data_IF_576074831848
#
_entry.id   IF_576074831848
#
_cell.length_a   1.000
_cell.length_b   1.000
_cell.length_c   1.000
_cell.angle_alpha   90.00
_cell.angle_beta   90.00
_cell.angle_gamma   90.00
#
_symmetry.space_group_name_H-M   'P 1'
#
loop_
_entity.id
_entity.type
_entity.pdbx_description
1 polymer ?
#
# COMPACT_ATOMS: atom_id res chain seq x y z
N UNK A 1 -2.76 33.25 56.19
CA UNK A 1 -2.78 33.79 54.49
C UNK A 1 -1.51 33.10 54.20
N UNK A 2 -1.54 32.14 52.60
CA UNK A 2 -2.41 31.58 52.06
C UNK A 2 -2.34 30.21 51.31
N UNK A 3 -3.38 29.53 50.43
CA UNK A 3 -3.75 28.39 50.21
C UNK A 3 -2.89 28.16 48.76
N UNK A 4 -2.65 27.63 48.12
CA UNK A 4 -2.43 27.11 46.58
C UNK A 4 -2.46 25.99 46.73
N UNK A 5 -3.17 25.03 46.16
CA UNK A 5 -3.15 23.60 45.61
C UNK A 5 -2.13 23.09 44.73
N UNK A 6 -1.34 21.90 45.19
CA UNK A 6 -0.19 21.91 44.22
C UNK A 6 -1.24 20.63 43.51
N UNK A 7 -0.83 21.07 41.52
CA UNK A 7 -1.67 20.09 41.03
C UNK A 7 -1.09 18.89 41.14
N UNK A 8 -1.21 17.70 41.22
CA UNK A 8 -0.33 16.49 41.00
C UNK A 8 0.62 16.73 38.90
N UNK A 9 1.19 15.59 39.01
CA UNK A 9 1.31 15.61 37.69
C UNK A 9 0.40 14.35 37.52
N UNK A 10 -0.35 14.95 35.88
CA UNK A 10 -1.24 14.53 35.40
C UNK A 10 -0.69 12.91 34.64
N UNK A 11 -0.64 11.99 35.73
CA UNK A 11 -0.28 10.77 35.04
C UNK A 11 -1.68 10.39 34.18
N UNK A 12 -1.87 11.10 32.96
CA UNK A 12 -2.45 10.67 32.26
C UNK A 12 -1.51 9.58 30.98
N UNK A 13 -1.84 8.58 30.85
CA UNK A 13 -1.62 8.13 30.13
C UNK A 13 -1.64 8.03 28.90
N UNK A 14 -1.21 9.18 27.74
CA UNK A 14 -1.06 9.35 26.48
C UNK A 14 -1.64 8.42 25.37
N UNK A 15 -3.03 8.31 25.47
CA UNK A 15 -4.08 7.31 24.14
C UNK A 15 -3.23 7.14 23.20
N UNK A 16 -2.15 8.22 22.63
CA UNK A 16 -1.56 7.68 21.41
C UNK A 16 -0.42 7.30 21.86
N UNK A 17 0.18 6.47 23.11
CA UNK A 17 1.48 6.03 22.90
C UNK A 17 0.78 4.52 22.55
N UNK A 18 0.42 4.06 21.24
CA UNK A 18 0.22 3.08 20.24
C UNK A 18 1.71 2.80 20.18
N UNK A 19 2.39 1.84 20.72
CA UNK A 19 3.58 0.85 20.67
C UNK A 19 3.49 1.03 19.29
N UNK A 20 3.98 1.36 18.26
CA UNK A 20 4.51 1.44 16.85
C UNK A 20 4.93 0.17 16.50
N UNK A 21 3.56 -0.90 16.22
CA UNK A 21 3.68 -2.55 16.26
C UNK A 21 5.13 -2.61 15.13
N UNK A 22 6.27 -3.28 15.94
CA UNK A 22 7.05 -4.33 15.21
C UNK A 22 7.07 -4.42 13.56
N UNK A 23 7.96 -4.35 12.90
CA UNK A 23 7.12 -4.22 10.86
C UNK A 23 7.14 -5.95 10.79
N UNK A 24 5.73 -5.64 10.53
CA UNK A 24 5.33 -7.43 10.10
C UNK A 24 6.55 -8.02 9.54
N UNK A 25 6.77 -9.56 9.75
CA UNK A 25 7.28 -10.28 8.74
C UNK A 25 7.03 -10.46 7.21
N UNK A 26 8.04 -9.60 6.52
CA UNK A 26 7.50 -9.40 5.09
C UNK A 26 7.24 -11.22 4.62
N UNK A 27 6.53 -11.48 3.94
CA UNK A 27 5.55 -12.57 3.45
C UNK A 27 6.20 -12.19 1.78
N UNK A 28 8.02 -12.57 1.87
CA UNK A 28 8.40 -12.90 0.53
C UNK A 28 7.58 -14.06 0.11
N UNK A 29 7.53 -13.61 -1.23
CA UNK A 29 7.06 -14.57 -2.06
C UNK A 29 8.02 -15.42 -2.77
N UNK A 30 8.14 -16.37 -2.95
CA UNK A 30 9.41 -17.12 -3.76
C UNK A 30 9.21 -16.65 -5.19
N UNK A 31 10.14 -15.88 -5.59
CA UNK A 31 10.91 -15.91 -7.03
C UNK A 31 10.90 -17.02 -7.70
N UNK A 32 9.97 -17.05 -8.93
CA UNK A 32 10.45 -18.40 -9.85
C UNK A 32 10.22 -18.08 -10.99
N UNK A 33 11.82 -18.15 -11.90
CA UNK A 33 12.11 -17.10 -12.65
C UNK A 33 11.52 -18.63 -13.67
N UNK A 34 10.79 -17.69 -14.50
CA UNK A 34 10.32 -18.57 -15.65
C UNK A 34 11.16 -18.72 -16.71
N UNK A 35 11.94 -19.45 -17.66
CA UNK A 35 13.01 -19.74 -18.71
C UNK A 35 12.19 -19.23 -19.61
N UNK A 36 12.45 -17.93 -20.38
CA UNK A 36 12.56 -17.99 -21.87
C UNK A 36 10.28 -17.75 -22.50
N UNK A 37 9.69 -17.62 -21.56
CA UNK A 37 8.40 -17.93 -21.79
C UNK A 37 7.85 -16.53 -22.46
N UNK A 38 8.80 -15.61 -22.33
CA UNK A 38 8.22 -14.21 -22.97
C UNK A 38 7.42 -14.17 -24.27
N UNK A 39 7.80 -15.39 -25.23
CA UNK A 39 6.88 -15.32 -26.36
C UNK A 39 6.11 -16.18 -26.48
N UNK A 40 5.91 -16.81 -25.73
CA UNK A 40 4.63 -18.03 -25.43
C UNK A 40 3.85 -17.21 -24.90
N UNK A 41 3.98 -16.37 -23.69
CA UNK A 41 2.91 -15.68 -22.81
C UNK A 41 2.68 -14.22 -23.83
N UNK A 42 3.42 -13.78 -25.08
CA UNK A 42 3.10 -12.52 -26.07
C UNK A 42 2.25 -12.62 -26.83
N UNK A 43 2.23 -14.63 -26.84
CA UNK A 43 1.82 -15.35 -28.41
C UNK A 43 0.03 -15.28 -27.89
N UNK A 44 0.10 -15.82 -26.34
CA UNK A 44 -1.00 -16.32 -25.48
C UNK A 44 -1.71 -14.51 -25.58
N UNK A 45 -1.43 -13.87 -24.92
CA UNK A 45 -1.77 -12.45 -24.51
C UNK A 45 -2.15 -11.76 -25.85
N UNK A 46 -1.57 -11.94 -27.42
CA UNK A 46 -2.37 -11.43 -28.31
C UNK A 46 -3.13 -11.92 -28.88
N UNK A 47 -3.36 -13.41 -28.98
CA UNK A 47 -4.91 -13.98 -29.24
C UNK A 47 -6.10 -13.86 -28.19
N UNK A 48 -5.62 -13.31 -26.78
CA UNK A 48 -6.55 -12.84 -25.90
C UNK A 48 -7.36 -11.13 -26.52
N UNK A 49 -6.40 -10.82 -26.74
CA UNK A 49 -6.88 -9.07 -27.65
C UNK A 49 -6.44 -8.95 -29.17
N UNK A 50 -6.52 -9.63 -29.43
CA UNK A 50 -7.87 -9.60 -31.06
C UNK A 50 -8.47 -9.33 -31.24
N UNK A 51 -8.81 -7.75 -31.24
CA UNK A 51 -9.65 -6.98 -32.11
C UNK A 51 -10.64 -6.47 -31.40
N UNK A 52 -10.92 -6.71 -30.36
CA UNK A 52 -12.10 -5.64 -29.64
C UNK A 52 -10.94 -4.41 -29.10
N UNK A 53 -11.53 -3.66 -29.74
CA UNK A 53 -10.76 -2.03 -29.80
C UNK A 53 -12.20 -1.43 -28.85
N UNK A 54 -11.60 -1.81 -27.57
CA UNK A 54 -12.10 -1.05 -26.74
C UNK A 54 -11.88 0.25 -26.63
N UNK A 55 -12.65 1.11 -27.11
CA UNK A 55 -12.91 2.35 -27.14
C UNK A 55 -12.85 2.78 -25.59
N UNK A 56 -12.01 3.02 -24.58
CA UNK A 56 -12.12 3.28 -23.47
C UNK A 56 -12.68 5.01 -23.53
N UNK A 57 -13.31 5.55 -23.15
CA UNK A 57 -13.71 7.26 -22.61
C UNK A 57 -12.84 6.85 -21.43
N UNK A 58 -11.26 7.45 -21.64
CA UNK A 58 -10.90 7.68 -20.57
C UNK A 58 -11.55 8.87 -19.55
N UNK A 59 -12.26 8.50 -18.82
CA UNK A 59 -12.73 9.45 -17.66
C UNK A 59 -11.49 10.07 -16.44
N UNK A 60 -10.52 11.62 -17.35
CA UNK A 60 -10.04 11.82 -16.17
C UNK A 60 -8.87 10.84 -15.07
N UNK A 61 -8.43 10.69 -15.92
CA UNK A 61 -7.28 9.44 -15.04
C UNK A 61 -5.99 10.58 -13.90
N UNK A 62 -6.49 10.92 -12.92
CA UNK A 62 -5.87 11.81 -12.27
C UNK A 62 -4.70 11.57 -12.13
N UNK A 63 -3.76 12.47 -11.73
CA UNK A 63 -2.38 12.65 -12.13
C UNK A 63 -1.87 11.91 -11.17
N UNK A 64 -0.74 11.30 -11.41
CA UNK A 64 -0.18 10.84 -9.98
C UNK A 64 0.83 12.03 -9.62
N UNK A 65 0.38 11.89 -8.07
CA UNK A 65 1.20 13.66 -7.63
C UNK A 65 2.82 13.60 -8.07
N UNK A 66 2.96 14.98 -7.42
CA UNK A 66 4.27 15.51 -7.57
C UNK A 66 5.48 14.78 -6.75
#
# INVERSE_FOLDING_TARGET
MGKTPSRPPADHPDPNATSKPAPAPRKEIPLVSVPNDREVIADEMAELFEEDQVTHKHGSAEPEGD
#
